data_IF_908845664183
#
_entry.id   IF_908845664183
#
_cell.length_a   1.000
_cell.length_b   1.000
_cell.length_c   1.000
_cell.angle_alpha   90.00
_cell.angle_beta   90.00
_cell.angle_gamma   90.00
#
_symmetry.space_group_name_H-M   'P 1'
#
loop_
_entity.id
_entity.type
_entity.pdbx_description
1 polymer ?
#
# COMPACT_ATOMS: atom_id res chain seq x y z
N UNK A 1 14.34 -33.35 26.99
CA UNK A 1 13.53 -32.84 26.46
C UNK A 1 12.36 -31.75 27.48
N UNK A 2 12.61 -31.57 28.69
CA UNK A 2 11.55 -29.88 28.97
C UNK A 2 12.19 -28.81 29.06
N UNK A 3 13.54 -28.76 29.19
CA UNK A 3 14.19 -27.73 29.86
C UNK A 3 14.36 -26.54 28.10
N UNK A 4 14.95 -27.33 27.31
CA UNK A 4 14.87 -26.65 25.78
C UNK A 4 13.93 -26.03 25.50
N UNK A 5 12.54 -26.72 25.94
CA UNK A 5 11.36 -26.53 25.13
C UNK A 5 10.83 -24.83 26.15
N UNK A 6 10.99 -24.53 27.54
CA UNK A 6 10.71 -23.85 28.45
C UNK A 6 11.62 -22.69 28.33
N UNK A 7 13.09 -23.04 27.62
CA UNK A 7 13.89 -21.77 27.42
C UNK A 7 13.61 -21.12 26.13
N UNK A 8 12.68 -22.06 25.00
CA UNK A 8 12.41 -21.68 23.53
C UNK A 8 10.96 -20.79 23.91
N UNK A 9 9.67 -21.26 24.93
CA UNK A 9 8.77 -20.50 25.27
C UNK A 9 8.64 -18.98 26.03
N UNK A 10 9.69 -19.12 26.67
CA UNK A 10 10.44 -17.71 27.07
C UNK A 10 11.07 -16.94 26.45
N UNK A 11 11.79 -17.23 25.86
CA UNK A 11 12.99 -16.86 24.52
C UNK A 11 11.45 -16.16 23.18
N UNK A 12 10.61 -16.89 23.13
CA UNK A 12 9.36 -16.66 21.71
C UNK A 12 8.38 -15.43 22.77
N UNK A 13 8.36 -15.62 24.33
CA UNK A 13 7.43 -14.71 24.95
C UNK A 13 8.11 -13.70 25.10
N UNK A 14 9.42 -13.47 25.42
CA UNK A 14 10.34 -12.06 25.76
C UNK A 14 10.43 -11.16 24.10
N UNK A 15 10.33 -12.32 23.11
CA UNK A 15 10.43 -11.42 22.13
C UNK A 15 9.49 -10.83 21.26
N UNK A 16 8.30 -11.62 21.86
CA UNK A 16 6.60 -11.00 21.62
C UNK A 16 6.57 -9.95 22.21
N UNK A 17 6.71 -9.64 23.37
CA UNK A 17 6.55 -8.66 24.14
C UNK A 17 7.41 -7.21 23.74
N UNK A 18 8.43 -7.21 23.33
CA UNK A 18 9.30 -6.36 22.93
C UNK A 18 8.83 -5.80 21.72
N UNK A 19 8.21 -6.41 20.52
CA UNK A 19 7.40 -6.13 18.97
C UNK A 19 6.33 -5.59 19.36
N UNK A 20 5.48 -6.32 20.40
CA UNK A 20 4.29 -5.21 20.69
C UNK A 20 4.62 -3.82 20.90
N UNK A 21 5.23 -3.72 22.55
CA UNK A 21 5.96 -2.06 22.62
C UNK A 21 6.50 -1.24 22.12
N UNK A 22 7.31 -2.13 20.99
CA UNK A 22 7.74 -1.31 19.44
C UNK A 22 6.45 -0.60 18.51
N UNK A 23 5.37 -1.17 18.69
CA UNK A 23 4.51 -0.57 17.73
C UNK A 23 3.74 0.88 18.59
N UNK A 24 3.73 1.06 20.07
CA UNK A 24 3.77 2.51 20.50
C UNK A 24 5.05 3.17 19.98
N UNK A 25 5.23 3.83 18.54
CA UNK A 25 6.22 3.95 17.95
C UNK A 25 5.86 5.67 18.22
N UNK A 26 6.22 6.35 18.86
CA UNK A 26 6.35 8.16 18.41
C UNK A 26 5.75 8.36 17.35
N UNK A 27 4.53 9.64 16.98
CA UNK A 27 4.21 10.10 15.70
C UNK A 27 5.41 10.64 15.34
N UNK A 28 5.45 10.78 13.99
CA UNK A 28 6.53 11.38 13.37
C UNK A 28 6.78 12.45 13.67
N UNK A 29 7.87 12.85 13.75
CA UNK A 29 8.39 14.17 14.38
C UNK A 29 7.43 15.75 13.59
N UNK A 30 6.52 15.79 12.93
CA UNK A 30 5.15 16.69 12.82
C UNK A 30 5.12 18.05 13.56
N UNK A 31 5.53 17.83 14.85
CA UNK A 31 5.77 19.14 15.82
C UNK A 31 7.04 19.88 15.34
N UNK A 32 8.12 19.31 14.72
CA UNK A 32 9.33 19.91 14.38
C UNK A 32 9.01 20.38 12.81
N UNK A 33 7.99 20.01 12.23
CA UNK A 33 8.24 20.31 10.61
C UNK A 33 7.12 21.62 10.65
N UNK A 34 6.65 22.38 12.12
CA UNK A 34 6.05 23.85 12.29
C UNK A 34 7.51 24.81 12.68
N UNK A 35 7.90 25.34 12.17
CA UNK A 35 8.53 26.51 12.74
C UNK A 35 8.00 27.49 14.06
N UNK A 36 9.08 27.85 14.41
CA UNK A 36 8.33 28.48 15.55
C UNK A 36 7.45 30.30 15.17
N UNK A 37 7.74 30.65 13.84
CA UNK A 37 7.18 31.57 13.04
C UNK A 37 5.95 31.06 12.81
N UNK A 38 5.61 29.53 12.07
CA UNK A 38 4.81 29.02 12.09
C UNK A 38 3.29 28.98 13.15
N UNK A 39 4.26 28.38 14.44
CA UNK A 39 3.26 28.44 15.20
C UNK A 39 2.87 29.82 16.10
N UNK A 40 3.28 30.63 15.45
CA UNK A 40 2.83 32.10 16.04
C UNK A 40 1.90 32.81 15.43
N UNK A 41 2.37 32.31 13.59
CA UNK A 41 1.05 32.95 13.19
C UNK A 41 0.10 32.85 13.00
N UNK A 42 -0.69 34.18 13.13
CA UNK A 42 -2.33 34.13 13.26
C UNK A 42 -2.75 32.82 11.72
N UNK A 43 -3.91 32.90 12.23
CA UNK A 43 -5.01 31.95 11.36
C UNK A 43 -4.77 32.33 9.82
N UNK A 44 -4.86 31.69 8.64
CA UNK A 44 -4.20 32.24 7.35
C UNK A 44 -6.07 32.67 7.03
N UNK A 45 -5.95 33.94 6.01
CA UNK A 45 -7.46 33.89 5.41
C UNK A 45 -7.75 33.54 4.51
N UNK A 46 -9.29 32.61 5.08
CA UNK A 46 -9.69 32.00 3.66
C UNK A 46 -10.39 32.40 2.75
N UNK A 47 -10.11 32.14 1.45
CA UNK A 47 -10.10 33.06 0.34
C UNK A 47 -11.41 31.65 -0.36
N UNK A 48 -12.42 32.46 -0.74
CA UNK A 48 -13.34 31.53 -1.56
C UNK A 48 -13.44 30.30 -2.15
N UNK A 49 -13.92 29.36 -2.57
CA UNK A 49 -13.51 28.12 -3.10
C UNK A 49 -13.75 28.89 -4.50
N UNK A 50 -14.63 29.38 -4.79
CA UNK A 50 -14.78 30.04 -5.97
C UNK A 50 -13.27 30.47 -7.03
N UNK A 51 -12.33 31.26 -6.11
CA UNK A 51 -11.42 32.03 -6.51
C UNK A 51 -10.56 30.98 -6.82
N UNK A 52 -10.08 29.94 -5.91
CA UNK A 52 -9.59 29.03 -6.14
C UNK A 52 -9.17 27.92 -7.03
N UNK A 53 -10.69 27.86 -7.80
CA UNK A 53 -11.38 27.11 -8.98
C UNK A 53 -11.30 28.14 -10.16
N UNK A 54 -11.14 29.11 -10.49
CA UNK A 54 -11.12 29.74 -11.38
C UNK A 54 -9.67 29.84 -11.50
N UNK A 55 -8.43 29.74 -11.00
CA UNK A 55 -6.85 29.77 -11.03
C UNK A 55 -7.33 28.28 -11.42
N UNK A 56 -7.61 27.10 -11.19
CA UNK A 56 -7.49 25.71 -11.66
C UNK A 56 -7.57 25.53 -13.17
N UNK A 57 -8.97 26.20 -13.29
CA UNK A 57 -9.09 26.08 -15.23
C UNK A 57 -7.66 25.93 -16.10
N UNK A 58 -6.59 25.91 -15.56
CA UNK A 58 -5.88 25.62 -16.25
C UNK A 58 -5.20 24.59 -16.52
N UNK A 59 -5.75 23.22 -15.86
CA UNK A 59 -5.61 22.04 -16.02
C UNK A 59 -6.41 22.02 -16.81
N UNK A 60 -5.90 21.86 -18.04
CA UNK A 60 -6.29 21.04 -19.86
C UNK A 60 -5.95 19.93 -19.89
N UNK A 61 -7.00 19.16 -20.35
CA UNK A 61 -6.75 18.23 -20.76
C UNK A 61 -6.22 17.96 -22.13
N UNK A 62 -5.07 17.82 -22.57
CA UNK A 62 -4.38 18.16 -23.95
C UNK A 62 -4.75 16.62 -24.38
N UNK A 63 -4.43 16.96 -25.96
CA UNK A 63 -4.66 15.67 -26.82
C UNK A 63 -3.71 14.83 -26.41
N UNK A 64 -2.83 15.14 -25.94
CA UNK A 64 -1.54 14.58 -24.97
C UNK A 64 -1.65 13.73 -24.14
N UNK A 65 -2.09 14.45 -22.95
CA UNK A 65 -2.65 13.33 -22.15
C UNK A 65 -3.86 12.44 -22.46
N UNK A 66 -4.86 12.88 -23.36
CA UNK A 66 -5.58 12.01 -23.58
C UNK A 66 -5.13 10.51 -24.75
N UNK A 67 -4.03 10.96 -25.76
CA UNK A 67 -3.47 9.68 -25.74
C UNK A 67 -2.25 9.12 -24.92
N UNK A 68 -1.71 9.00 -24.19
CA UNK A 68 -0.51 8.99 -23.73
C UNK A 68 -2.08 7.95 -22.51
N UNK A 69 -3.21 8.42 -21.80
CA UNK A 69 -4.36 7.45 -21.07
C UNK A 69 -4.68 6.36 -22.02
N UNK A 70 -4.61 6.58 -23.83
CA UNK A 70 -5.56 5.65 -24.37
C UNK A 70 -4.75 4.42 -24.30
N UNK A 71 -2.76 5.12 -24.63
CA UNK A 71 -1.94 4.16 -24.73
C UNK A 71 -1.42 3.22 -23.81
N UNK A 72 -1.70 3.57 -22.01
CA UNK A 72 -1.89 2.62 -20.93
C UNK A 72 -3.04 1.64 -20.95
N UNK A 73 -3.94 2.69 -21.26
CA UNK A 73 -5.43 1.78 -21.27
C UNK A 73 -5.07 0.38 -22.46
N UNK A 74 -4.54 0.18 -23.37
CA UNK A 74 -4.42 -0.20 -24.39
C UNK A 74 -3.52 -1.50 -23.15
N UNK A 75 -2.44 -1.04 -23.27
CA UNK A 75 -1.29 -2.13 -22.55
C UNK A 75 -1.94 -2.89 -21.31
N UNK A 76 -2.86 -2.28 -20.40
CA UNK A 76 -2.96 -3.07 -19.91
C UNK A 76 -4.18 -4.03 -19.77
N UNK A 77 -5.02 -3.54 -20.68
CA UNK A 77 -5.97 -4.70 -21.04
C UNK A 77 -5.59 -5.78 -21.87
N UNK A 78 -4.15 -5.64 -22.84
CA UNK A 78 -3.23 -7.07 -23.54
C UNK A 78 -2.45 -7.56 -22.15
N UNK A 79 -2.74 -7.09 -20.79
CA UNK A 79 -1.79 -7.65 -19.92
C UNK A 79 -3.24 -8.64 -18.97
N UNK A 80 -4.03 -8.01 -19.26
CA UNK A 80 -4.93 -8.61 -18.58
C UNK A 80 -5.17 -9.51 -19.26
N UNK A 81 -5.76 -9.70 -20.54
CA UNK A 81 -5.97 -10.92 -21.36
C UNK A 81 -4.90 -12.09 -21.10
N UNK A 82 -3.56 -11.28 -21.20
CA UNK A 82 -2.99 -12.77 -21.03
C UNK A 82 -2.95 -13.18 -19.45
N UNK A 83 -3.49 -12.54 -18.76
CA UNK A 83 -3.63 -13.01 -17.28
C UNK A 83 -5.07 -14.24 -16.73
N UNK A 84 -5.96 -13.61 -17.74
CA UNK A 84 -6.78 -14.61 -18.30
C UNK A 84 -6.91 -15.96 -18.44
N UNK A 85 -5.67 -16.62 -19.35
CA UNK A 85 -5.54 -17.57 -19.51
C UNK A 85 -5.02 -18.49 -18.34
N UNK A 86 -5.07 -20.06 -18.14
CA UNK A 86 -4.61 -20.98 -17.09
C UNK A 86 -3.52 -20.40 -17.33
N UNK A 87 -2.46 -20.18 -16.17
CA UNK A 87 -0.68 -20.73 -16.40
C UNK A 87 -0.03 -21.77 -16.61
N UNK A 88 -0.66 -22.76 -16.26
CA UNK A 88 -0.75 -24.19 -15.84
C UNK A 88 -1.89 -24.93 -16.76
N UNK A 89 -1.40 -26.16 -17.96
CA UNK A 89 -2.41 -26.94 -18.28
C UNK A 89 -3.02 -28.02 -18.12
N UNK A 90 -4.23 -28.23 -17.99
CA UNK A 90 -5.72 -29.28 -17.06
C UNK A 90 -4.98 -30.27 -16.39
N UNK A 91 -3.92 -30.73 -17.13
CA UNK A 91 -3.66 -32.23 -16.60
C UNK A 91 -2.71 -31.90 -15.47
N UNK A 92 -1.85 -30.77 -15.55
CA UNK A 92 -1.12 -30.32 -14.62
C UNK A 92 -1.90 -29.63 -13.03
N UNK A 93 -2.49 -28.74 -13.74
CA UNK A 93 -4.01 -28.60 -12.44
C UNK A 93 -4.59 -29.67 -11.66
N UNK A 94 -4.75 -31.02 -12.56
CA UNK A 94 -5.33 -32.19 -12.05
C UNK A 94 -4.33 -32.94 -11.10
N UNK A 95 -3.55 -33.33 -11.65
CA UNK A 95 -2.11 -33.72 -10.59
C UNK A 95 -2.29 -32.69 -9.66
N UNK A 96 -2.20 -31.15 -9.46
CA UNK A 96 -1.70 -30.64 -7.86
C UNK A 96 -3.12 -31.33 -7.23
N UNK A 97 -4.42 -30.86 -7.71
CA UNK A 97 -5.14 -31.08 -6.87
C UNK A 97 -5.30 -32.45 -6.22
N UNK A 98 -5.14 -33.35 -7.27
CA UNK A 98 -5.25 -34.92 -6.43
C UNK A 98 -3.80 -34.92 -5.74
N UNK A 99 -2.97 -34.35 -5.17
CA UNK A 99 -2.27 -34.41 -4.49
C UNK A 99 -2.59 -33.55 -3.21
N UNK A 100 -3.48 -32.42 -3.77
CA UNK A 100 -3.92 -31.79 -1.90
C UNK A 100 -4.92 -33.24 -1.37
N UNK A 101 -5.48 -33.52 -2.49
CA UNK A 101 -6.60 -34.76 -1.76
C UNK A 101 -6.23 -35.44 -1.19
N UNK A 102 -4.58 -36.13 -1.38
CA UNK A 102 -4.53 -37.37 -0.82
C UNK A 102 -3.51 -36.71 0.27
N UNK A 103 -3.18 -35.78 1.02
CA UNK A 103 -2.73 -34.90 1.92
C UNK A 103 -3.40 -34.76 3.14
N UNK A 104 -4.52 -34.15 2.85
CA UNK A 104 -5.78 -34.33 3.58
C UNK A 104 -6.74 -35.42 4.31
#
# INVERSE_FOLDING_TARGET
MGILQTMRLTAVFFLSATVLLAGCSNFPELDDAISPAARKAGYPTLVPISQIIAGAADVQISPQTVSSLKTRAASLKSRASRLRNPVIDRQTRARLRAAIKRHR
#
